data_IF_866553621055
#
_entry.id   IF_866553621055
#
_cell.length_a   1.000
_cell.length_b   1.000
_cell.length_c   1.000
_cell.angle_alpha   90.00
_cell.angle_beta   90.00
_cell.angle_gamma   90.00
#
_symmetry.space_group_name_H-M   'P 1'
#
loop_
_entity.id
_entity.type
_entity.pdbx_description
1 polymer ?
#
# COMPACT_ATOMS: atom_id res chain seq x y z
N UNK A 1 15.52 -2.41 -3.58
CA UNK A 1 14.84 -3.17 -3.99
C UNK A 1 13.92 -4.27 -3.26
N UNK A 2 14.59 -4.41 -1.72
CA UNK A 2 13.98 -5.38 -1.01
C UNK A 2 12.74 -4.89 -0.10
N UNK A 3 13.12 -3.34 0.49
CA UNK A 3 11.97 -1.96 1.04
C UNK A 3 10.46 -2.01 0.37
N UNK A 4 10.87 -1.61 -0.76
CA UNK A 4 9.78 -0.99 -1.73
C UNK A 4 8.80 -1.71 -1.76
N UNK A 5 9.30 -3.90 -1.94
CA UNK A 5 8.42 -4.28 -2.52
C UNK A 5 7.76 -4.80 -1.52
N UNK A 6 8.64 -5.33 0.06
CA UNK A 6 7.96 -5.57 1.60
C UNK A 6 7.02 -4.39 2.12
N UNK A 7 6.95 -3.06 1.92
CA UNK A 7 6.14 -2.32 2.14
C UNK A 7 4.59 -2.47 1.23
N UNK A 8 4.97 -2.51 -0.51
CA UNK A 8 4.04 -2.58 -1.15
C UNK A 8 3.41 -3.80 -0.94
N UNK A 9 4.00 -5.45 -0.87
CA UNK A 9 3.63 -6.28 -0.29
C UNK A 9 2.60 -6.43 0.69
N UNK A 10 2.83 -5.70 2.03
CA UNK A 10 2.21 -5.62 3.63
C UNK A 10 0.78 -4.93 3.10
N UNK A 11 1.03 -3.75 2.03
CA UNK A 11 -0.39 -2.62 1.78
C UNK A 11 -0.91 -3.89 1.37
N UNK A 12 -0.61 -4.01 -0.11
CA UNK A 12 -1.41 -5.21 -0.91
C UNK A 12 -2.16 -6.20 -0.01
N UNK A 13 -1.44 -6.87 0.50
CA UNK A 13 -1.85 -8.12 1.52
C UNK A 13 -3.11 -7.59 2.65
N UNK A 14 -2.90 -6.36 2.99
CA UNK A 14 -3.96 -5.91 3.73
C UNK A 14 -5.15 -5.31 2.91
N UNK A 15 -5.13 -4.85 2.00
CA UNK A 15 -6.38 -4.65 0.96
C UNK A 15 -6.83 -5.10 0.75
N UNK A 16 -6.23 -6.91 0.48
CA UNK A 16 -6.49 -8.22 -0.41
C UNK A 16 -7.63 -8.57 0.60
N UNK A 17 -6.70 -9.18 1.98
CA UNK A 17 -7.52 -9.03 3.60
C UNK A 17 -8.60 -8.63 4.15
N UNK A 18 -9.19 -7.24 3.59
CA UNK A 18 -9.86 -6.47 4.42
C UNK A 18 -11.42 -6.33 3.98
N UNK A 19 -11.42 -6.88 2.53
CA UNK A 19 -12.56 -7.11 1.88
C UNK A 19 -13.52 -6.06 1.27
N UNK A 20 -12.28 -4.47 1.52
CA UNK A 20 -12.57 -3.17 0.94
C UNK A 20 -12.79 -3.35 -0.68
N UNK A 21 -13.94 -2.45 -1.18
CA UNK A 21 -13.43 -1.97 -2.35
C UNK A 21 -12.71 -0.91 -2.94
N UNK A 22 -12.05 -1.32 -3.90
CA UNK A 22 -10.76 0.39 -4.82
C UNK A 22 -10.58 1.37 -3.77
N UNK A 23 -12.84 1.79 -3.79
CA UNK A 23 -12.63 3.26 -2.84
C UNK A 23 -12.37 3.27 -1.74
N UNK A 24 -12.94 2.18 -1.23
CA UNK A 24 -13.05 2.18 0.47
C UNK A 24 -11.21 2.19 1.18
N UNK A 25 -10.33 1.79 0.16
CA UNK A 25 -9.28 1.71 0.43
C UNK A 25 -8.40 3.07 -0.24
N UNK A 26 -9.05 3.74 -1.20
CA UNK A 26 -8.68 4.78 -1.44
C UNK A 26 -8.99 6.06 -0.47
N UNK A 27 -10.00 6.07 0.29
CA UNK A 27 -10.43 6.84 1.77
C UNK A 27 -9.44 6.33 2.37
N UNK A 28 -9.27 5.07 2.83
CA UNK A 28 -8.29 4.65 4.01
C UNK A 28 -7.54 5.00 3.93
N UNK A 29 -6.75 4.78 3.05
CA UNK A 29 -5.01 5.46 2.50
C UNK A 29 -4.68 6.48 2.11
N UNK A 30 -5.83 7.87 2.01
CA UNK A 30 -6.05 8.80 1.30
C UNK A 30 -5.32 8.87 0.48
N UNK A 31 -5.48 8.27 -0.79
CA UNK A 31 -5.29 8.36 -2.09
C UNK A 31 -6.11 8.27 -2.80
N UNK A 32 -5.79 8.18 -4.36
CA UNK A 32 -6.72 8.24 -5.39
C UNK A 32 -6.98 6.57 -5.88
N UNK A 33 -8.16 6.26 -6.27
CA UNK A 33 -8.60 4.92 -6.54
C UNK A 33 -7.39 4.45 -7.63
N UNK A 34 -6.81 5.20 -8.73
CA UNK A 34 -6.03 4.56 -9.22
C UNK A 34 -4.63 4.53 -8.83
N UNK A 35 -4.20 4.83 -7.69
CA UNK A 35 -2.97 4.57 -7.05
C UNK A 35 -3.45 3.42 -5.85
N UNK A 36 -4.45 3.36 -5.25
CA UNK A 36 -4.69 1.70 -5.16
C UNK A 36 -4.63 0.28 -6.48
N UNK A 37 -4.99 0.60 -7.24
CA UNK A 37 -4.95 -0.20 -8.74
C UNK A 37 -3.30 -0.42 -8.89
N UNK A 38 -2.87 0.66 -9.24
CA UNK A 38 -1.42 0.33 -9.79
C UNK A 38 -0.55 -0.58 -8.41
N UNK A 39 -1.07 -0.08 -7.14
CA UNK A 39 -0.39 -1.07 -5.56
C UNK A 39 -0.98 -2.40 -5.93
N UNK A 40 -1.92 -2.46 -5.80
CA UNK A 40 -2.77 -4.35 -5.89
C UNK A 40 -2.28 -4.59 -7.05
N UNK A 41 -2.05 -3.97 -8.59
CA UNK A 41 -0.95 -5.33 -9.45
C UNK A 41 0.15 -4.63 -9.31
N UNK A 42 0.71 -4.29 -8.32
CA UNK A 42 2.34 -4.63 -8.05
C UNK A 42 3.58 -3.88 -9.01
N UNK A 43 2.89 -2.48 -9.43
CA UNK A 43 3.84 -1.40 -9.96
C UNK A 43 4.62 -0.69 -9.27
N UNK A 44 5.64 -1.26 -8.97
CA UNK A 44 6.81 -1.06 -8.24
C UNK A 44 7.23 0.32 -8.49
N UNK A 45 7.33 0.52 -10.02
CA UNK A 45 7.89 1.52 -10.30
C UNK A 45 7.40 3.08 -10.19
N UNK A 46 5.73 2.94 -10.08
CA UNK A 46 5.03 3.63 -9.83
C UNK A 46 5.20 4.57 -8.11
N UNK A 47 5.90 3.64 -7.21
CA UNK A 47 6.09 4.17 -5.89
C UNK A 47 7.41 4.37 -5.36
N UNK A 48 7.50 5.58 -4.99
CA UNK A 48 8.88 5.79 -4.02
C UNK A 48 8.49 5.00 -2.97
N UNK A 49 9.94 4.59 -1.46
CA UNK A 49 9.59 4.56 -0.49
C UNK A 49 9.00 5.29 0.19
N UNK A 50 9.09 6.34 0.39
CA UNK A 50 8.03 7.60 1.65
C UNK A 50 6.58 7.43 0.79
N UNK A 51 6.26 6.96 -0.12
CA UNK A 51 4.79 7.28 -0.77
C UNK A 51 4.29 5.98 0.34
N UNK A 52 5.20 5.03 -0.01
CA UNK A 52 4.59 3.64 0.40
C UNK A 52 4.37 3.51 1.96
N UNK A 53 5.44 4.46 2.62
CA UNK A 53 5.33 4.67 4.43
C UNK A 53 4.15 5.15 4.78
N UNK A 54 4.48 7.08 3.83
CA UNK A 54 2.77 7.32 4.06
C UNK A 54 1.69 6.45 3.91
N UNK A 55 1.34 5.64 3.48
CA UNK A 55 0.68 5.26 2.88
C UNK A 55 -0.06 4.10 4.38
N UNK A 56 1.39 3.32 4.65
CA UNK A 56 1.24 2.19 5.80
C UNK A 56 0.79 3.14 7.11
N UNK A 57 1.28 4.52 7.49
CA UNK A 57 1.27 5.59 8.08
C UNK A 57 -0.83 6.14 8.56
N UNK A 58 -1.34 6.33 7.11
CA UNK A 58 -2.44 6.47 6.77
C UNK A 58 -3.36 5.48 7.27
N UNK A 59 -2.98 4.63 6.97
CA UNK A 59 -3.86 3.52 7.71
C UNK A 59 -3.83 2.45 9.12
N UNK A 60 -2.77 3.37 9.60
CA UNK A 60 -2.90 2.76 10.78
C UNK A 60 -1.76 1.24 11.06
N UNK A 61 -1.16 1.08 9.49
CA UNK A 61 -0.32 -0.04 9.83
C UNK A 61 0.93 -0.36 10.25
N UNK A 62 1.97 -1.29 10.67
CA UNK A 62 3.06 -1.18 11.04
C UNK A 62 3.92 -1.60 9.86
N UNK A 63 4.82 -0.86 9.67
CA UNK A 63 5.95 -1.30 9.05
C UNK A 63 6.24 -3.23 9.03
N UNK A 64 6.27 -3.68 7.91
CA UNK A 64 6.72 -5.20 7.73
C UNK A 64 7.54 -5.35 8.63
N UNK A 65 8.15 -6.43 9.63
CA UNK A 65 9.93 -6.03 10.17
C UNK A 65 10.47 -6.75 8.99
N UNK A 66 11.64 -5.63 8.85
CA UNK A 66 12.58 -5.58 8.10
C UNK A 66 13.68 -6.22 8.81
N UNK A 67 14.03 -7.54 8.96
CA UNK A 67 15.03 -8.52 9.38
C UNK A 67 15.80 -8.88 8.44
#
# INVERSE_FOLDING_TARGET
MKVRAALMRAIATHIRSSGMTDADAAGAFCVAVSRIKDLVQGKIENFNTDELVAMLAAANLDAPNLS
#
